data_IF_106030846584
#
_entry.id   IF_106030846584
#
_cell.length_a   1.000
_cell.length_b   1.000
_cell.length_c   1.000
_cell.angle_alpha   90.00
_cell.angle_beta   90.00
_cell.angle_gamma   90.00
#
_symmetry.space_group_name_H-M   'P 1'
#
loop_
_entity.id
_entity.type
_entity.pdbx_description
1 polymer ?
#
# COMPACT_ATOMS: atom_id res chain seq x y z
N UNK A 1 -25.34 4.82 -65.04
CA UNK A 1 -24.60 4.17 -64.39
C UNK A 1 -23.41 4.47 -63.32
N UNK A 2 -23.46 4.39 -62.54
CA UNK A 2 -22.54 4.70 -61.15
C UNK A 2 -22.42 6.06 -60.18
N UNK A 3 -23.43 6.14 -59.65
CA UNK A 3 -23.21 6.52 -58.18
C UNK A 3 -24.08 6.62 -56.96
N UNK A 4 -23.22 5.62 -56.28
CA UNK A 4 -23.46 5.06 -54.77
C UNK A 4 -22.57 4.88 -54.15
N UNK A 5 -22.35 5.56 -52.87
CA UNK A 5 -21.39 5.20 -51.95
C UNK A 5 -20.77 6.90 -51.21
N UNK A 6 -21.43 7.23 -50.53
CA UNK A 6 -21.26 8.15 -49.46
C UNK A 6 -21.95 8.70 -48.11
N UNK A 7 -22.69 7.79 -47.88
CA UNK A 7 -23.42 7.75 -46.71
C UNK A 7 -23.01 6.46 -45.65
N UNK A 8 -22.04 6.76 -44.65
CA UNK A 8 -22.24 5.88 -43.66
C UNK A 8 -20.69 6.29 -42.84
N UNK A 9 -20.32 7.53 -42.77
CA UNK A 9 -19.25 7.80 -41.56
C UNK A 9 -19.71 8.49 -40.53
N UNK A 10 -21.06 8.82 -40.56
CA UNK A 10 -21.91 10.51 -39.68
C UNK A 10 -21.95 9.85 -38.42
N UNK A 11 -21.75 8.88 -37.67
CA UNK A 11 -22.54 8.50 -36.29
C UNK A 11 -21.69 7.99 -35.54
N UNK A 12 -20.23 7.59 -35.81
CA UNK A 12 -19.02 7.16 -35.34
C UNK A 12 -17.94 8.50 -34.85
N UNK A 13 -17.78 9.15 -34.97
CA UNK A 13 -17.14 10.36 -34.46
C UNK A 13 -17.22 11.49 -33.48
N UNK A 14 -18.61 11.17 -33.12
CA UNK A 14 -19.52 11.95 -32.39
C UNK A 14 -19.24 12.01 -30.37
N UNK A 15 -18.68 10.47 -30.27
CA UNK A 15 -17.95 10.37 -29.04
C UNK A 15 -17.05 10.49 -28.56
N UNK A 16 -15.44 10.84 -29.53
CA UNK A 16 -14.45 10.60 -29.16
C UNK A 16 -13.73 11.99 -28.85
N UNK A 17 -14.34 13.40 -28.87
CA UNK A 17 -13.88 14.38 -28.76
C UNK A 17 -14.48 15.64 -27.44
N UNK A 18 -15.08 15.12 -26.93
CA UNK A 18 -15.47 15.93 -25.54
C UNK A 18 -14.11 15.85 -24.77
N UNK A 19 -12.69 16.65 -24.91
CA UNK A 19 -11.86 17.08 -23.91
C UNK A 19 -12.00 17.82 -23.05
N UNK A 20 -12.09 17.92 -22.20
CA UNK A 20 -12.57 18.94 -20.92
C UNK A 20 -11.65 19.82 -21.19
N UNK A 21 -12.96 20.90 -21.84
CA UNK A 21 -12.40 22.18 -22.07
C UNK A 21 -13.18 22.89 -21.18
N UNK A 22 -13.29 22.91 -19.67
CA UNK A 22 -13.71 23.46 -18.65
C UNK A 22 -13.14 25.01 -18.79
N UNK A 23 -14.08 25.65 -19.58
CA UNK A 23 -13.82 27.17 -19.22
C UNK A 23 -14.66 27.90 -18.23
N UNK A 24 -13.52 28.08 -17.40
CA UNK A 24 -13.91 28.60 -16.21
C UNK A 24 -14.29 27.74 -14.57
N UNK A 25 -15.33 27.50 -14.88
CA UNK A 25 -15.68 26.36 -13.51
C UNK A 25 -16.37 25.20 -13.94
N UNK A 26 -15.97 24.10 -12.98
CA UNK A 26 -16.91 22.94 -13.28
C UNK A 26 -18.11 22.85 -13.00
N UNK A 27 -18.84 22.16 -14.30
CA UNK A 27 -20.11 21.69 -13.94
C UNK A 27 -20.68 20.63 -13.75
N UNK A 28 -22.04 20.29 -13.52
CA UNK A 28 -22.52 19.29 -13.64
C UNK A 28 -22.69 18.30 -14.57
N UNK A 29 -22.30 18.74 -15.64
CA UNK A 29 -22.42 18.16 -16.68
C UNK A 29 -20.48 17.46 -17.16
N UNK A 30 -19.74 18.32 -16.30
CA UNK A 30 -18.61 17.39 -16.36
C UNK A 30 -18.61 16.71 -14.78
N UNK A 31 -19.20 16.90 -14.41
CA UNK A 31 -19.23 16.02 -13.30
C UNK A 31 -19.89 14.43 -13.53
N UNK A 32 -20.91 14.77 -14.40
CA UNK A 32 -22.04 13.67 -15.15
C UNK A 32 -20.70 12.75 -16.01
N UNK A 33 -20.07 13.40 -16.68
CA UNK A 33 -18.88 13.17 -17.41
C UNK A 33 -17.73 12.32 -16.86
N UNK A 34 -17.33 13.02 -16.10
CA UNK A 34 -16.42 11.47 -15.36
C UNK A 34 -17.07 10.24 -14.83
N UNK A 35 -18.05 10.91 -14.00
CA UNK A 35 -18.99 9.41 -13.27
C UNK A 35 -18.99 8.60 -14.65
N UNK A 36 -19.68 8.97 -16.00
CA UNK A 36 -19.94 8.11 -16.88
C UNK A 36 -18.18 7.06 -17.59
N UNK A 37 -17.11 8.30 -17.52
CA UNK A 37 -15.90 7.73 -17.91
C UNK A 37 -15.39 6.64 -16.69
N UNK A 38 -15.53 7.03 -15.50
CA UNK A 38 -15.32 5.62 -14.50
C UNK A 38 -15.49 4.52 -14.72
N UNK A 39 -16.81 3.98 -15.48
CA UNK A 39 -17.19 2.68 -15.83
C UNK A 39 -16.17 2.08 -17.11
N UNK A 40 -15.38 2.89 -17.67
CA UNK A 40 -14.48 2.48 -18.67
C UNK A 40 -13.05 2.34 -18.19
N UNK A 41 -13.13 2.73 -16.87
CA UNK A 41 -11.56 2.51 -16.23
C UNK A 41 -11.71 1.62 -15.19
N UNK A 42 -11.82 -0.08 -14.99
CA UNK A 42 -12.46 -0.94 -14.13
C UNK A 42 -11.12 -1.12 -13.08
N UNK A 43 -9.51 -0.87 -13.69
CA UNK A 43 -8.99 -1.27 -13.09
C UNK A 43 -8.00 0.59 -12.19
N UNK A 44 -9.02 1.26 -12.09
CA UNK A 44 -8.61 2.58 -11.43
C UNK A 44 -8.84 2.41 -9.86
N UNK A 45 -8.11 1.95 -9.01
CA UNK A 45 -8.32 2.72 -7.26
C UNK A 45 -8.22 3.82 -7.13
N UNK A 46 -8.60 3.97 -5.76
CA UNK A 46 -8.56 5.85 -5.26
C UNK A 46 -7.11 5.57 -5.04
N UNK A 47 -5.82 4.63 -4.43
CA UNK A 47 -4.86 4.71 -4.83
C UNK A 47 -3.72 4.98 -6.17
N UNK A 48 -5.03 5.47 -7.25
CA UNK A 48 -4.05 4.83 -8.50
C UNK A 48 -2.74 6.78 -8.40
N UNK A 49 -2.08 6.39 -8.95
CA UNK A 49 -1.18 7.86 -9.32
C UNK A 49 -2.22 8.89 -9.78
N UNK A 50 -1.64 10.50 -9.84
CA UNK A 50 -2.33 11.31 -9.15
C UNK A 50 -2.49 11.94 -11.34
N UNK A 51 -1.47 11.07 -12.06
CA UNK A 51 -1.71 11.69 -13.57
C UNK A 51 -2.74 11.07 -14.24
N UNK A 52 -3.48 9.96 -13.82
CA UNK A 52 -4.92 9.72 -14.16
C UNK A 52 -5.63 10.39 -14.10
N UNK A 53 -5.76 11.52 -13.83
CA UNK A 53 -6.75 12.67 -13.03
C UNK A 53 -6.62 13.88 -14.26
N UNK A 54 -7.90 13.97 -15.20
CA UNK A 54 -8.15 14.89 -16.09
C UNK A 54 -7.24 16.36 -15.91
N UNK A 55 -6.50 17.09 -16.87
CA UNK A 55 -6.03 18.01 -16.91
C UNK A 55 -4.57 18.46 -15.60
N UNK A 56 -4.20 17.49 -15.26
CA UNK A 56 -3.07 16.68 -14.38
C UNK A 56 -1.67 16.64 -15.61
N UNK A 57 -1.75 17.77 -15.95
CA UNK A 57 -0.13 17.86 -16.51
C UNK A 57 1.07 17.69 -15.89
N UNK A 58 2.03 17.72 -16.82
CA UNK A 58 3.67 17.13 -15.75
C UNK A 58 3.90 18.18 -14.59
N UNK A 59 3.67 19.50 -15.07
CA UNK A 59 3.74 20.40 -13.88
C UNK A 59 3.34 20.56 -12.86
N UNK A 60 1.75 20.17 -13.16
CA UNK A 60 0.87 20.18 -12.21
C UNK A 60 1.58 18.90 -11.03
N UNK A 61 1.40 17.40 -11.78
CA UNK A 61 2.15 16.50 -11.19
C UNK A 61 3.06 16.41 -10.29
N UNK A 62 4.19 17.34 -10.98
CA UNK A 62 5.20 17.28 -10.18
C UNK A 62 5.60 18.22 -8.94
N UNK A 63 4.61 19.19 -8.88
CA UNK A 63 4.04 20.11 -7.75
C UNK A 63 3.37 19.41 -6.77
N UNK A 64 2.22 18.53 -7.23
CA UNK A 64 1.47 17.79 -6.08
C UNK A 64 3.09 16.93 -5.53
N UNK A 65 3.80 16.23 -6.54
CA UNK A 65 5.03 15.35 -5.67
C UNK A 65 5.87 16.01 -4.66
N UNK A 66 5.68 17.60 -5.08
CA UNK A 66 6.70 18.22 -4.33
C UNK A 66 6.00 18.25 -2.57
N UNK A 67 4.76 18.25 -3.14
CA UNK A 67 4.04 18.65 -1.27
C UNK A 67 3.69 16.81 -0.67
N UNK A 68 4.60 15.66 -1.67
CA UNK A 68 3.96 14.53 -1.25
C UNK A 68 2.28 14.13 -1.04
N UNK A 69 2.17 14.69 -2.25
CA UNK A 69 0.60 13.96 -2.75
C UNK A 69 1.01 12.86 -4.11
N UNK A 70 0.45 11.69 -3.74
CA UNK A 70 0.81 10.80 -5.00
C UNK A 70 -0.24 10.05 -5.53
N UNK A 71 -1.33 10.16 -4.87
CA UNK A 71 -2.96 8.97 -4.59
C UNK A 71 -3.34 10.11 -5.41
N UNK A 72 -4.86 9.95 -5.67
CA UNK A 72 -6.15 10.43 -6.27
C UNK A 72 -6.91 11.12 -4.48
N UNK A 73 -6.98 9.96 -4.03
CA UNK A 73 -7.12 9.82 -2.67
C UNK A 73 -6.24 11.09 -1.74
N UNK A 74 -5.77 11.26 -1.83
CA UNK A 74 -4.93 12.35 -1.19
C UNK A 74 -4.96 13.82 -1.90
N UNK A 75 -5.45 13.96 -3.39
CA UNK A 75 -5.87 15.17 -4.07
C UNK A 75 -7.16 15.59 -3.65
N UNK A 76 -8.08 14.39 -3.26
CA UNK A 76 -9.05 14.56 -3.02
C UNK A 76 -9.88 15.33 -1.61
N UNK A 77 -8.76 14.87 -0.60
CA UNK A 77 -8.28 15.50 0.78
C UNK A 77 -7.98 16.76 0.35
N UNK A 78 -7.27 17.69 -0.19
CA UNK A 78 -6.63 19.10 -0.51
C UNK A 78 -7.55 20.23 0.43
N UNK A 79 -7.87 20.99 0.65
CA UNK A 79 -8.28 22.08 1.19
C UNK A 79 -8.03 23.12 0.54
N UNK A 80 -9.13 23.84 0.35
CA UNK A 80 -9.20 24.77 -1.06
C UNK A 80 -7.97 25.82 -0.40
N UNK A 81 -7.65 26.68 0.39
CA UNK A 81 -6.26 27.23 0.65
C UNK A 81 -4.86 26.17 -0.26
N UNK A 82 -4.97 25.51 0.09
CA UNK A 82 -3.65 24.25 -0.58
C UNK A 82 -3.78 24.75 -1.97
N UNK A 83 -4.76 24.42 -2.45
CA UNK A 83 -5.34 24.14 -4.06
C UNK A 83 -5.43 25.67 -4.66
N UNK A 84 -5.69 27.09 -3.78
CA UNK A 84 -5.45 28.22 -4.06
C UNK A 84 -4.00 29.11 -4.28
N UNK A 85 -3.20 28.01 -3.55
CA UNK A 85 -1.79 28.32 -3.46
C UNK A 85 -0.76 27.26 -4.76
N UNK A 86 -1.23 26.05 -4.81
CA UNK A 86 -0.72 25.51 -5.68
C UNK A 86 -1.05 26.42 -7.26
N UNK A 87 -2.39 26.89 -7.37
CA UNK A 87 -2.63 27.53 -8.77
C UNK A 87 -1.87 28.98 -8.66
N UNK A 88 -2.08 29.92 -7.85
CA UNK A 88 -1.62 31.19 -7.93
C UNK A 88 -0.28 31.20 -7.36
N UNK A 89 0.42 30.46 -6.86
CA UNK A 89 2.18 30.35 -6.04
C UNK A 89 2.66 29.66 -7.24
N UNK A 90 2.28 28.68 -7.22
CA UNK A 90 3.11 27.36 -8.00
C UNK A 90 2.63 27.84 -9.11
N UNK A 91 1.92 28.02 -10.19
CA UNK A 91 1.29 28.27 -11.18
C UNK A 91 1.18 26.79 -12.02
N UNK A 92 -0.13 26.01 -11.33
CA UNK A 92 -0.67 25.13 -11.37
C UNK A 92 -1.82 25.90 -12.21
N UNK A 93 -1.94 25.93 -13.57
CA UNK A 93 -3.01 26.58 -14.09
C UNK A 93 -4.52 25.68 -13.80
N UNK A 94 -4.80 24.32 -14.11
CA UNK A 94 -5.68 23.70 -13.75
C UNK A 94 -5.70 22.84 -12.84
N UNK A 95 -4.98 23.66 -11.25
CA UNK A 95 -5.58 22.74 -10.03
C UNK A 95 -7.06 22.53 -9.67
N UNK A 96 -7.29 23.50 -10.11
CA UNK A 96 -8.94 23.48 -9.59
C UNK A 96 -10.03 22.70 -10.33
N UNK A 97 -9.46 22.27 -11.34
CA UNK A 97 -10.02 21.39 -12.94
C UNK A 97 -10.03 19.91 -12.00
N UNK A 98 -8.80 19.71 -11.63
CA UNK A 98 -7.93 18.56 -11.18
C UNK A 98 -8.46 18.11 -9.65
N UNK A 99 -8.24 18.85 -8.99
CA UNK A 99 -9.09 19.03 -7.44
C UNK A 99 -10.81 18.55 -7.43
N UNK A 100 -11.59 19.20 -8.24
CA UNK A 100 -13.14 18.85 -8.22
C UNK A 100 -12.88 17.55 -8.98
N UNK A 101 -12.10 17.28 -10.15
CA UNK A 101 -12.22 15.82 -10.37
C UNK A 101 -12.05 14.56 -9.99
N UNK A 102 -10.82 14.70 -8.71
CA UNK A 102 -10.61 14.02 -7.51
C UNK A 102 -11.67 13.62 -6.81
N UNK A 103 -12.18 14.67 -6.06
CA UNK A 103 -13.45 15.04 -5.13
C UNK A 103 -14.96 13.93 -5.68
N UNK A 104 -15.16 14.70 -7.26
CA UNK A 104 -16.02 13.59 -7.77
C UNK A 104 -16.00 12.59 -8.14
N UNK A 105 -14.85 11.83 -7.84
CA UNK A 105 -14.64 10.49 -8.72
C UNK A 105 -14.67 9.67 -7.05
N UNK A 106 -13.87 10.23 -6.09
CA UNK A 106 -13.13 9.37 -4.92
C UNK A 106 -14.64 8.44 -4.26
N UNK A 107 -15.64 9.11 -4.31
CA UNK A 107 -16.48 8.27 -3.49
C UNK A 107 -16.88 7.10 -4.31
N UNK A 108 -17.33 7.03 -5.71
CA UNK A 108 -17.49 5.79 -6.24
C UNK A 108 -16.16 4.94 -5.95
N UNK A 109 -14.70 5.39 -6.21
CA UNK A 109 -13.70 4.78 -6.53
C UNK A 109 -13.68 4.07 -4.75
N UNK A 110 -13.87 4.68 -3.90
CA UNK A 110 -13.52 3.94 -2.29
C UNK A 110 -15.43 2.77 -2.18
N UNK A 111 -16.21 3.18 -2.81
CA UNK A 111 -17.52 2.11 -2.60
C UNK A 111 -16.52 0.65 -3.51
N UNK A 112 -15.75 0.77 -4.96
CA UNK A 112 -15.11 -0.13 -5.49
C UNK A 112 -14.31 -0.85 -4.80
N UNK A 113 -13.05 -0.42 -3.69
CA UNK A 113 -12.47 -0.69 -2.66
C UNK A 113 -12.93 -1.64 -1.65
N UNK A 114 -13.71 -0.82 -1.07
CA UNK A 114 -14.68 -1.35 0.23
C UNK A 114 -15.48 -2.34 0.05
N UNK A 115 -16.50 -2.24 -1.25
CA UNK A 115 -17.46 -3.47 -1.45
C UNK A 115 -17.25 -4.40 -2.56
N UNK A 116 -16.07 -4.02 -3.65
CA UNK A 116 -16.68 -4.47 -4.65
C UNK A 116 -17.56 -3.34 -6.06
N UNK A 117 -18.06 -2.29 -5.24
CA UNK A 117 -19.41 -2.21 -6.03
C UNK A 117 -20.60 -2.79 -6.99
N UNK A 118 -21.53 -2.33 -6.97
CA UNK A 118 -22.94 -2.39 -7.83
C UNK A 118 -22.55 -3.12 -8.87
N UNK A 119 -21.54 -2.47 -9.45
CA UNK A 119 -20.99 -3.24 -10.73
C UNK A 119 -20.44 -4.49 -11.09
N UNK A 120 -19.68 -4.88 -9.88
CA UNK A 120 -18.99 -6.08 -9.54
C UNK A 120 -20.50 -7.30 -9.41
N UNK A 121 -21.32 -6.83 -9.43
CA UNK A 121 -22.45 -8.23 -8.80
C UNK A 121 -22.92 -8.42 -10.97
N UNK A 122 -23.08 -7.19 -11.29
CA UNK A 122 -23.17 -7.05 -13.06
C UNK A 122 -22.15 -7.85 -13.86
N UNK A 123 -21.05 -8.11 -13.09
CA UNK A 123 -19.97 -8.48 -14.01
C UNK A 123 -19.39 -9.52 -13.10
N UNK A 124 -19.80 -10.44 -13.31
CA UNK A 124 -19.10 -11.75 -12.25
C UNK A 124 -17.36 -12.17 -12.45
N UNK A 125 -17.90 -12.10 -13.79
CA UNK A 125 -15.85 -12.06 -13.85
C UNK A 125 -14.90 -10.96 -13.49
N UNK A 126 -15.36 -9.42 -13.20
CA UNK A 126 -14.44 -8.59 -12.41
C UNK A 126 -14.49 -8.95 -11.28
N UNK A 127 -15.83 -9.39 -10.46
CA UNK A 127 -15.47 -9.75 -8.85
C UNK A 127 -14.91 -10.66 -8.53
N UNK A 128 -15.08 -11.86 -9.73
CA UNK A 128 -13.89 -13.00 -9.76
C UNK A 128 -12.35 -12.71 -9.45
N UNK A 129 -11.76 -11.89 -10.16
CA UNK A 129 -10.96 -11.19 -10.06
C UNK A 129 -10.43 -10.77 -9.59
N UNK A 130 -11.22 -9.70 -9.12
CA UNK A 130 -10.76 -8.91 -7.74
C UNK A 130 -10.63 -9.30 -6.05
N UNK A 131 -11.38 -10.58 -6.35
CA UNK A 131 -11.63 -11.34 -4.87
C UNK A 131 -10.24 -12.29 -4.86
N UNK A 132 -10.21 -12.72 -5.96
CA UNK A 132 -8.93 -13.43 -6.06
C UNK A 132 -7.73 -12.96 -5.34
N UNK A 133 -7.57 -11.28 -6.44
CA UNK A 133 -6.65 -10.69 -5.91
C UNK A 133 -6.63 -10.54 -4.23
N UNK A 134 -7.48 -9.84 -3.69
CA UNK A 134 -7.25 -9.68 -2.16
C UNK A 134 -7.35 -11.11 -1.60
N UNK A 135 -7.52 -12.08 -1.99
CA UNK A 135 -7.72 -13.51 -1.31
C UNK A 135 -5.91 -14.20 -1.04
N UNK A 136 -5.20 -12.98 -2.33
CA UNK A 136 -3.87 -13.37 -2.50
C UNK A 136 -3.17 -12.99 -1.77
N UNK A 137 -3.21 -11.28 -1.53
CA UNK A 137 -2.97 -10.34 -0.38
C UNK A 137 -3.01 -10.77 0.95
N UNK A 138 -4.36 -11.01 1.10
CA UNK A 138 -4.40 -11.87 2.52
C UNK A 138 -3.64 -13.16 3.14
N UNK A 139 -3.96 -13.77 1.93
CA UNK A 139 -3.17 -15.51 2.26
C UNK A 139 -1.27 -14.64 2.22
N UNK A 140 -0.83 -13.84 1.94
CA UNK A 140 0.68 -13.31 1.51
C UNK A 140 0.55 -12.97 3.18
N UNK A 141 -0.11 -12.25 3.76
CA UNK A 141 -0.06 -11.48 4.52
C UNK A 141 -0.04 -12.25 6.18
N UNK A 142 -1.11 -13.60 5.78
CA UNK A 142 -1.12 -14.26 6.91
C UNK A 142 0.33 -15.16 7.13
N UNK A 143 0.60 -15.61 5.63
CA UNK A 143 1.92 -16.48 5.61
C UNK A 143 3.58 -15.45 6.04
N UNK A 144 2.74 -14.17 6.10
CA UNK A 144 4.14 -13.22 6.54
C UNK A 144 3.79 -13.14 7.58
N UNK A 145 2.88 -13.09 8.45
CA UNK A 145 2.73 -13.06 10.44
C UNK A 145 2.96 -14.32 10.83
N UNK A 146 2.53 -15.25 10.30
CA UNK A 146 2.74 -16.54 11.35
C UNK A 146 4.19 -17.06 10.57
N UNK A 147 4.79 -16.38 9.52
CA UNK A 147 6.68 -16.79 9.81
C UNK A 147 6.80 -15.80 10.74
N UNK A 148 6.58 -14.16 11.05
CA UNK A 148 7.01 -13.48 11.67
C UNK A 148 7.15 -14.06 13.53
N UNK A 149 5.73 -14.50 13.57
CA UNK A 149 5.65 -15.06 14.82
C UNK A 149 6.31 -16.10 15.25
N UNK A 150 6.33 -17.54 13.94
CA UNK A 150 7.45 -18.26 14.37
C UNK A 150 9.27 -17.97 14.66
N UNK A 151 9.12 -17.19 13.88
CA UNK A 151 10.92 -16.69 13.97
C UNK A 151 11.12 -15.83 15.22
N UNK A 152 10.16 -15.64 15.80
CA UNK A 152 9.99 -14.47 17.21
C UNK A 152 9.72 -16.18 18.28
N UNK A 153 9.63 -16.52 18.22
CA UNK A 153 8.92 -17.88 18.93
C UNK A 153 10.14 -18.89 18.68
N UNK A 154 10.73 -19.16 17.83
CA UNK A 154 12.19 -19.69 17.44
C UNK A 154 12.91 -19.07 18.08
N UNK A 155 13.16 -17.88 18.05
CA UNK A 155 14.43 -17.10 18.64
C UNK A 155 14.52 -16.61 20.24
N UNK A 156 13.01 -16.62 20.80
CA UNK A 156 12.69 -16.75 22.05
C UNK A 156 13.57 -18.39 22.52
N UNK A 157 12.78 -19.36 21.63
CA UNK A 157 13.15 -20.77 22.26
C UNK A 157 15.08 -20.93 21.93
N UNK A 158 15.84 -20.43 21.23
CA UNK A 158 16.94 -20.47 20.94
C UNK A 158 17.65 -19.76 21.95
N UNK A 159 17.30 -18.60 22.42
CA UNK A 159 17.55 -17.52 23.82
C UNK A 159 17.48 -18.42 24.97
N UNK A 160 16.54 -19.44 24.97
CA UNK A 160 16.10 -19.84 26.47
C UNK A 160 17.17 -20.75 26.26
N UNK A 161 16.99 -22.12 25.25
CA UNK A 161 18.60 -22.95 25.41
C UNK A 161 19.83 -22.83 25.23
N UNK A 162 20.38 -21.20 24.96
CA UNK A 162 21.01 -20.80 25.06
C UNK A 162 21.80 -20.43 26.64
N UNK A 163 20.76 -19.77 26.94
CA UNK A 163 20.69 -19.72 28.79
C UNK A 163 20.64 -20.71 29.39
N UNK A 164 20.01 -21.80 29.31
CA UNK A 164 20.39 -22.84 29.37
C UNK A 164 21.78 -23.96 29.39
N UNK A 165 22.11 -23.68 28.29
CA UNK A 165 23.10 -24.44 28.02
C UNK A 165 24.36 -23.38 29.28
N UNK A 166 24.52 -22.81 28.85
CA UNK A 166 25.03 -21.12 29.73
C UNK A 166 25.48 -21.76 31.18
N UNK A 167 23.96 -21.69 32.12
CA UNK A 167 23.34 -22.11 33.25
C UNK A 167 24.31 -23.65 33.28
N UNK A 168 24.00 -24.76 32.62
CA UNK A 168 24.51 -25.88 32.93
C UNK A 168 26.12 -26.25 32.98
N UNK A 169 26.79 -25.48 31.91
CA UNK A 169 28.11 -24.74 32.32
C UNK A 169 28.62 -24.12 33.07
N UNK A 170 28.08 -23.58 33.64
CA UNK A 170 28.29 -22.69 34.76
C UNK A 170 28.20 -23.69 36.27
N UNK A 171 27.17 -24.98 36.15
CA UNK A 171 26.91 -25.14 37.04
C UNK A 171 28.31 -26.89 37.12
N UNK A 172 28.63 -27.05 35.91
CA UNK A 172 29.74 -27.93 36.02
C UNK A 172 31.34 -27.29 36.16
N UNK A 173 31.57 -26.15 35.48
CA UNK A 173 32.45 -25.23 36.06
C UNK A 173 32.53 -25.56 37.60
N UNK A 174 31.47 -24.80 38.39
CA UNK A 174 31.56 -24.48 39.88
C UNK A 174 31.50 -25.94 40.51
N UNK A 175 31.13 -27.61 39.85
CA UNK A 175 31.63 -28.96 40.33
C UNK A 175 32.42 -28.89 39.84
N UNK A 176 33.21 -28.94 38.92
CA UNK A 176 35.01 -29.22 38.61
C UNK A 176 35.56 -28.28 39.91
N UNK A 177 35.41 -27.27 40.34
CA UNK A 177 36.28 -26.34 41.44
C UNK A 177 36.14 -26.87 42.48
N UNK A 178 35.05 -27.44 42.95
CA UNK A 178 34.74 -28.01 44.30
C UNK A 178 35.24 -29.53 44.24
N UNK A 179 35.07 -29.63 43.36
CA UNK A 179 35.84 -31.29 43.05
C UNK A 179 37.75 -31.27 43.66
N UNK A 180 38.02 -29.89 42.83
CA UNK A 180 39.83 -30.07 42.97
C UNK A 180 40.39 -29.70 44.40
N UNK A 181 39.14 -28.56 44.76
CA UNK A 181 39.38 -28.36 46.11
C UNK A 181 39.14 -29.22 47.17
N UNK A 182 38.24 -29.97 46.78
CA UNK A 182 37.80 -31.00 47.71
C UNK A 182 39.55 -32.27 47.70
N UNK A 183 39.69 -32.49 46.48
CA UNK A 183 41.20 -33.33 46.24
C UNK A 183 42.61 -32.56 46.99
N UNK A 184 42.44 -31.19 46.61
CA UNK A 184 43.60 -30.32 47.37
C UNK A 184 43.23 -30.05 49.05
N UNK A 185 41.78 -30.60 49.53
CA UNK A 185 41.89 -30.70 50.68
C UNK A 185 42.69 -31.81 51.33
N UNK A 186 41.93 -32.97 50.67
CA UNK A 186 42.45 -34.36 51.21
C UNK A 186 43.77 -34.76 51.18
N UNK A 187 44.17 -34.19 50.04
CA UNK A 187 46.11 -33.90 49.68
C UNK A 187 46.83 -33.70 51.35
N UNK A 188 46.56 -32.60 51.14
CA UNK A 188 46.57 -31.21 52.02
C UNK A 188 46.59 -32.01 53.71
N UNK A 189 45.02 -32.77 54.28
CA UNK A 189 44.95 -33.51 55.51
C UNK A 189 46.14 -34.81 55.62
N UNK A 190 46.39 -35.64 54.75
CA UNK A 190 46.69 -37.06 54.84
C UNK A 190 48.23 -36.79 55.39
N UNK A 191 49.09 -35.44 54.35
CA UNK A 191 50.47 -35.12 54.77
C UNK A 191 50.90 -34.86 55.94
N UNK A 192 50.18 -34.80 56.88
CA UNK A 192 50.12 -34.08 58.46
C UNK A 192 49.60 -35.29 59.55
N UNK A 193 49.47 -36.78 59.34
CA UNK A 193 49.78 -37.66 60.67
C UNK A 193 50.30 -38.74 60.10
N UNK A 194 51.75 -38.71 59.71
CA UNK A 194 52.49 -39.73 59.99
C UNK A 194 53.70 -39.58 60.33
N UNK A 195 54.04 -39.25 61.57
CA UNK A 195 55.45 -39.16 62.53
C UNK A 195 55.55 -39.75 64.08
N UNK A 196 56.55 -40.07 64.37
CA UNK A 196 56.14 -41.95 64.29
C UNK A 196 55.55 -42.49 65.36
#
# INVERSE_FOLDING_TARGET
MRRITAFCLKSLAATCARSIATGGRVTNEDRRWWLIHLECAPDVTPGTFVAWLDCCGTHTTKKLIERNIWTIEQVAQLDSDQVDELKYREGCLKMDVVWEHARTILIPLQQREASGGVESELQSRILELRKKRELERKREELLKERANINEQREATLRKLREAIAAKKAAILQKKQEIAEDADNKKDNSTASSSSP
#
